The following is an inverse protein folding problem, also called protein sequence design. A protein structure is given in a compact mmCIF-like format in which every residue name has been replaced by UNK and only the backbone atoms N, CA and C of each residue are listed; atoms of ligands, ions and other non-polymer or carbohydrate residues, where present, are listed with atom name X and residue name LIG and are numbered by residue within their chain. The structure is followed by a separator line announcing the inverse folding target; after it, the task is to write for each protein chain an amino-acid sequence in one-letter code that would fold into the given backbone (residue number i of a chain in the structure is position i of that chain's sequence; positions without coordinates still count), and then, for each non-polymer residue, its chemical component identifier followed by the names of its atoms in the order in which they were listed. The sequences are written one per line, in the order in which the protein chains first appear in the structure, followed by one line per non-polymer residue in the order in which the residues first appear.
data_IF_946216298214
#
_entry.id   IF_946216298214
#
_cell.length_a   1.000
_cell.length_b   1.000
_cell.length_c   1.000
_cell.angle_alpha   90.00
_cell.angle_beta   90.00
_cell.angle_gamma   90.00
#
_symmetry.space_group_name_H-M   'P 1'
#
loop_
_entity.id
_entity.type
_entity.pdbx_description
1 polymer ?
#
# COMPACT_ATOMS: atom_id res chain seq x y z
N UNK A 1 -17.26 -7.80 -6.94
CA UNK A 1 -16.01 -8.18 -5.81
C UNK A 1 -15.19 -8.93 -6.39
N UNK A 2 -15.58 -10.25 -7.22
CA UNK A 2 -14.60 -10.97 -8.14
C UNK A 2 -13.82 -10.51 -8.91
N UNK A 3 -14.27 -9.35 -10.26
CA UNK A 3 -13.36 -8.70 -10.74
C UNK A 3 -12.36 -7.78 -9.96
N UNK A 4 -12.44 -7.27 -8.88
CA UNK A 4 -11.24 -6.55 -7.85
C UNK A 4 -10.69 -7.47 -7.69
N UNK A 5 -10.86 -8.35 -7.33
CA UNK A 5 -10.14 -9.21 -6.46
C UNK A 5 -9.25 -10.14 -7.38
N UNK A 6 -9.76 -10.42 -8.69
CA UNK A 6 -8.98 -11.12 -10.21
C UNK A 6 -7.95 -10.19 -10.66
N UNK A 7 -8.36 -8.77 -10.91
CA UNK A 7 -7.40 -7.69 -10.95
C UNK A 7 -6.51 -7.46 -10.22
N UNK A 8 -5.98 -7.85 -9.14
CA UNK A 8 -5.26 -7.62 -7.56
C UNK A 8 -4.12 -8.25 -8.24
N UNK A 9 -4.95 -9.93 -8.08
CA UNK A 9 -4.37 -10.62 -8.00
C UNK A 9 -3.39 -11.09 -9.66
N UNK A 10 -3.65 -10.62 -10.39
CA UNK A 10 -3.32 -10.44 -11.62
C UNK A 10 -2.40 -8.69 -11.60
N UNK A 11 -2.51 -8.25 -11.02
CA UNK A 11 -1.33 -7.22 -10.45
C UNK A 11 0.28 -7.83 -9.64
N UNK A 12 -0.75 -8.15 -8.72
CA UNK A 12 0.37 -8.91 -7.66
C UNK A 12 1.41 -9.80 -8.45
N UNK A 13 0.59 -10.70 -8.71
CA UNK A 13 1.20 -11.66 -9.53
C UNK A 13 1.93 -11.73 -11.08
N UNK A 14 1.27 -11.23 -12.05
CA UNK A 14 2.08 -11.45 -13.39
C UNK A 14 2.53 -9.97 -13.43
N UNK A 15 1.85 -8.71 -13.00
CA UNK A 15 3.13 -7.52 -13.32
C UNK A 15 4.37 -7.35 -11.92
N UNK A 16 3.96 -8.73 -11.48
CA UNK A 16 5.24 -9.22 -10.07
C UNK A 16 5.25 -7.41 -8.96
N UNK A 17 4.38 -6.71 -9.02
CA UNK A 17 4.37 -5.74 -8.25
C UNK A 17 4.27 -6.32 -6.42
N UNK A 18 4.19 -7.56 -5.75
CA UNK A 18 4.69 -8.75 -5.11
C UNK A 18 6.04 -8.08 -4.51
N UNK A 19 6.95 -8.29 -5.54
CA UNK A 19 8.86 -8.10 -5.09
C UNK A 19 8.59 -6.70 -4.59
N UNK A 20 8.51 -6.03 -5.58
CA UNK A 20 8.42 -4.17 -4.85
C UNK A 20 7.87 -4.17 -3.56
N UNK A 21 6.23 -4.13 -3.48
CA UNK A 21 5.76 -4.42 -2.15
C UNK A 21 6.31 -5.13 -1.04
N UNK A 22 7.26 -6.12 -1.12
CA UNK A 22 7.70 -6.86 -0.10
C UNK A 22 9.07 -6.63 0.20
N UNK A 23 9.61 -5.59 -0.66
CA UNK A 23 11.09 -4.85 -0.26
C UNK A 23 10.59 -3.50 0.40
N UNK A 24 9.73 -3.23 -0.04
CA UNK A 24 9.33 -1.85 0.80
C UNK A 24 9.95 -1.64 2.28
N UNK A 25 10.66 -0.56 2.28
CA UNK A 25 11.27 -0.18 4.06
C UNK A 25 9.51 0.45 4.56
N UNK A 26 8.18 0.94 3.70
CA UNK A 26 7.25 1.84 4.58
C UNK A 26 6.11 0.65 3.57
N UNK A 27 4.76 0.48 4.34
CA UNK A 27 3.30 -0.13 3.94
C UNK A 27 2.20 0.73 4.30
N UNK A 28 1.57 0.84 3.44
CA UNK A 28 0.53 1.87 3.95
C UNK A 28 -1.03 1.33 3.34
N UNK A 29 -1.97 0.67 4.64
CA UNK A 29 -3.07 -0.55 4.41
C UNK A 29 -3.67 0.91 4.27
N UNK A 30 -5.18 1.03 3.09
CA UNK A 30 -6.30 2.16 3.50
C UNK A 30 -7.44 1.24 3.88
N UNK A 31 -7.45 0.51 4.90
CA UNK A 31 -8.58 0.07 5.62
C UNK A 31 -9.39 0.73 6.88
N UNK A 32 -9.18 1.97 6.85
CA UNK A 32 -9.96 3.03 7.34
C UNK A 32 -9.92 3.88 6.73
N UNK A 33 -11.04 4.92 7.64
CA UNK A 33 -10.84 6.42 7.41
C UNK A 33 -10.00 7.38 6.15
N UNK A 34 -10.29 8.41 5.36
CA UNK A 34 -9.22 9.44 4.74
C UNK A 34 -8.35 10.03 6.15
N UNK A 35 -8.41 10.17 7.35
CA UNK A 35 -8.06 10.78 8.44
C UNK A 35 -6.96 9.98 8.69
N UNK A 36 -7.25 8.61 8.74
CA UNK A 36 -6.37 7.68 9.46
C UNK A 36 -5.48 7.08 8.39
N UNK A 37 -5.49 7.25 7.02
CA UNK A 37 -4.72 7.53 6.05
C UNK A 37 -3.98 8.71 6.12
N UNK A 38 -4.37 9.82 6.30
CA UNK A 38 -2.89 10.74 5.99
C UNK A 38 -2.44 10.74 7.43
N UNK A 39 -2.85 10.59 8.79
CA UNK A 39 -1.75 10.24 9.66
C UNK A 39 -1.17 8.96 9.66
N UNK A 40 -1.33 8.02 8.98
CA UNK A 40 0.10 7.19 8.86
C UNK A 40 0.85 7.90 7.57
N UNK A 41 0.56 8.93 7.12
CA UNK A 41 1.57 9.44 5.87
C UNK A 41 2.38 10.11 6.96
N UNK A 42 1.64 11.55 7.56
CA UNK A 42 2.69 12.53 8.38
C UNK A 42 3.26 11.43 9.94
N UNK A 43 2.97 10.43 10.12
CA UNK A 43 4.26 9.54 10.57
C UNK A 43 5.74 9.14 9.79
N UNK A 44 5.16 8.37 8.60
CA UNK A 44 6.37 8.27 7.77
C UNK A 44 7.09 9.35 7.74
N UNK A 45 6.53 10.29 6.82
CA UNK A 45 7.14 11.20 6.28
C UNK A 45 8.22 12.26 7.43
N UNK A 46 7.64 12.71 8.97
CA UNK A 46 8.29 12.47 9.87
C UNK A 46 9.36 11.73 10.78
N UNK A 47 8.92 10.01 9.97
CA UNK A 47 10.81 9.11 10.35
C UNK A 47 11.59 9.32 8.98
N UNK A 48 10.83 10.12 8.23
CA UNK A 48 11.90 10.31 6.57
C UNK A 48 12.88 11.69 7.03
N UNK A 49 12.30 12.34 8.08
CA UNK A 49 12.23 14.01 8.07
C UNK A 49 12.37 14.75 6.71
N UNK A 50 11.20 14.74 6.52
CA UNK A 50 10.61 15.46 5.17
C UNK A 50 9.39 16.38 5.81
#
# INVERSE_FOLDING_TARGET
AEEAKQRDWNEIEMLNKGGPIAMAEYFVINDHDIEAYDANLEKILKELDF
#
